data_IF_870243800671
#
_entry.id   IF_870243800671
#
_cell.length_a   1.000
_cell.length_b   1.000
_cell.length_c   1.000
_cell.angle_alpha   90.00
_cell.angle_beta   90.00
_cell.angle_gamma   90.00
#
_symmetry.space_group_name_H-M   'P 1'
#
loop_
_entity.id
_entity.type
_entity.pdbx_description
1 polymer ?
#
# COMPACT_ATOMS: atom_id res chain seq x y z
N UNK A 1 -16.56 29.52 -2.34
CA UNK A 1 -15.61 29.71 -0.93
C UNK A 1 -16.37 30.52 -0.36
N UNK A 2 -15.57 30.66 0.88
CA UNK A 2 -16.00 31.11 2.27
C UNK A 2 -15.78 32.06 2.35
N UNK A 3 -15.79 33.27 3.38
CA UNK A 3 -14.77 34.21 3.89
C UNK A 3 -13.66 33.83 4.94
N UNK A 4 -13.85 32.35 5.28
CA UNK A 4 -13.07 31.69 6.52
C UNK A 4 -12.16 30.70 5.04
N UNK A 5 -12.43 30.11 4.40
CA UNK A 5 -11.53 30.07 3.15
C UNK A 5 -10.06 30.73 2.73
N UNK A 6 -10.35 32.01 2.66
CA UNK A 6 -9.61 33.01 2.11
C UNK A 6 -8.96 32.97 3.09
N UNK A 7 -9.46 33.42 4.25
CA UNK A 7 -8.70 34.09 5.47
C UNK A 7 -7.73 33.00 6.31
N UNK A 8 -8.17 31.60 5.84
CA UNK A 8 -7.10 30.53 5.89
C UNK A 8 -6.12 30.15 5.08
N UNK A 9 -6.40 30.85 3.19
CA UNK A 9 -5.66 29.79 2.25
C UNK A 9 -5.74 28.91 2.14
N UNK A 10 -6.99 27.99 1.96
CA UNK A 10 -7.14 27.11 1.47
C UNK A 10 -8.23 26.49 1.81
N UNK A 11 -9.18 25.80 1.25
CA UNK A 11 -10.25 25.09 0.85
C UNK A 11 -10.31 23.51 1.48
N UNK A 12 -10.93 23.05 2.46
CA UNK A 12 -11.28 21.98 3.17
C UNK A 12 -12.10 21.06 1.88
N UNK A 13 -12.06 19.88 1.55
CA UNK A 13 -12.94 19.10 0.79
C UNK A 13 -12.94 17.51 1.70
N UNK A 14 -14.14 16.78 1.81
CA UNK A 14 -14.07 15.52 2.00
C UNK A 14 -14.01 14.69 0.64
N UNK A 15 -12.96 13.97 0.58
CA UNK A 15 -13.43 12.81 -0.35
C UNK A 15 -13.51 11.49 -0.01
N UNK A 16 -14.67 11.33 -0.30
CA UNK A 16 -15.02 9.69 0.12
C UNK A 16 -14.64 8.50 -0.87
N UNK A 17 -13.38 7.69 -0.30
CA UNK A 17 -12.83 6.83 -0.82
C UNK A 17 -13.97 5.77 -0.88
N UNK A 18 -13.80 5.04 -2.19
CA UNK A 18 -14.82 4.10 -2.63
C UNK A 18 -14.15 2.84 -2.95
N UNK A 19 -12.96 2.71 -3.29
CA UNK A 19 -11.75 1.40 -3.20
C UNK A 19 -10.37 1.88 -2.93
N UNK A 20 -9.57 1.07 -3.04
CA UNK A 20 -7.98 0.56 -3.53
C UNK A 20 -8.08 1.91 -5.26
N UNK A 21 -6.65 2.25 -5.13
CA UNK A 21 -6.43 2.70 -6.55
C UNK A 21 -6.40 4.39 -6.46
N UNK A 22 -6.17 4.68 -7.76
CA UNK A 22 -5.65 6.08 -7.88
C UNK A 22 -7.18 7.25 -7.92
N UNK A 23 -6.60 8.01 -7.29
CA UNK A 23 -7.67 9.09 -6.89
C UNK A 23 -7.09 10.73 -7.56
N UNK A 24 -7.49 10.93 -8.22
CA UNK A 24 -7.50 12.26 -8.81
C UNK A 24 -8.48 13.72 -8.21
N UNK A 25 -7.62 14.45 -8.31
CA UNK A 25 -8.01 15.84 -7.76
C UNK A 25 -8.04 17.00 -8.37
N UNK A 26 -8.93 17.22 -8.96
CA UNK A 26 -8.81 18.24 -10.01
C UNK A 26 -9.52 19.75 -9.09
N UNK A 27 -9.01 21.25 -8.89
CA UNK A 27 -9.15 21.96 -8.10
C UNK A 27 -10.03 23.41 -8.86
N UNK A 28 -10.86 23.76 -9.14
CA UNK A 28 -11.48 25.48 -9.60
C UNK A 28 -11.91 26.16 -8.64
N UNK A 29 -11.80 27.48 -9.11
CA UNK A 29 -12.58 28.32 -8.11
C UNK A 29 -13.07 29.77 -8.89
N UNK A 30 -14.36 29.82 -8.26
CA UNK A 30 -14.85 30.88 -9.09
C UNK A 30 -15.14 32.38 -8.21
N UNK A 31 -14.54 33.20 -8.46
CA UNK A 31 -14.94 34.29 -7.93
C UNK A 31 -16.22 35.10 -7.68
N UNK A 32 -17.28 36.18 -7.23
CA UNK A 32 -17.98 36.97 -6.54
C UNK A 32 -18.60 37.53 -8.24
N UNK A 33 -17.78 37.54 -9.23
CA UNK A 33 -18.24 38.52 -10.70
C UNK A 33 -18.17 37.38 -11.89
N UNK A 34 -17.90 36.21 -10.74
CA UNK A 34 -18.24 34.79 -11.79
C UNK A 34 -16.63 34.49 -12.82
N UNK A 35 -15.66 34.75 -12.29
CA UNK A 35 -14.32 34.97 -13.24
C UNK A 35 -13.91 33.36 -12.52
N UNK A 36 -13.42 32.38 -13.73
CA UNK A 36 -13.20 31.08 -13.41
C UNK A 36 -11.73 30.71 -13.34
N UNK A 37 -11.11 30.37 -12.30
CA UNK A 37 -9.71 30.18 -12.01
C UNK A 37 -9.71 28.57 -11.73
N UNK A 38 -8.69 28.02 -12.95
CA UNK A 38 -8.12 26.42 -12.83
C UNK A 38 -6.78 25.83 -12.50
N UNK A 39 -6.73 24.67 -11.57
CA UNK A 39 -5.94 24.12 -11.91
C UNK A 39 -4.54 23.93 -12.36
N UNK A 40 -3.89 24.70 -12.82
CA UNK A 40 -2.59 24.34 -13.91
C UNK A 40 -2.22 22.52 -13.73
N UNK A 41 -2.49 22.08 -13.01
CA UNK A 41 -2.60 20.29 -12.88
C UNK A 41 -3.24 20.01 -12.08
N UNK A 42 -3.65 18.52 -11.84
CA UNK A 42 -4.25 17.61 -11.28
C UNK A 42 -3.13 17.13 -10.56
N UNK A 43 -4.04 16.47 -8.70
CA UNK A 43 -2.62 15.46 -8.49
C UNK A 43 -3.18 14.63 -8.27
N UNK A 44 -2.83 13.35 -7.94
CA UNK A 44 -3.07 12.00 -7.95
C UNK A 44 -2.69 11.34 -6.59
N UNK A 45 -3.60 10.82 -5.65
CA UNK A 45 -3.28 10.08 -4.67
C UNK A 45 -3.25 9.02 -4.92
N UNK A 46 -2.60 7.78 -4.62
CA UNK A 46 -3.02 5.55 -4.60
C UNK A 46 -3.49 5.89 -3.18
N UNK A 47 -4.41 5.19 -2.89
CA UNK A 47 -5.44 4.79 -1.84
C UNK A 47 -4.86 3.30 -1.63
N UNK A 48 -4.05 2.51 -0.61
CA UNK A 48 -3.29 1.63 -0.72
C UNK A 48 -3.88 1.01 0.78
N UNK A 49 -4.85 0.58 1.50
CA UNK A 49 -5.88 0.05 2.33
C UNK A 49 -4.99 -2.01 2.56
N UNK A 50 -4.58 -2.11 1.89
CA UNK A 50 -4.71 -3.89 1.70
C UNK A 50 -3.39 -4.00 2.42
N UNK A 51 -3.29 -5.05 3.31
CA UNK A 51 -1.86 -5.77 4.51
C UNK A 51 -0.73 -5.63 3.47
N UNK A 52 0.35 -5.45 3.71
CA UNK A 52 1.31 -6.15 2.45
C UNK A 52 1.81 -7.79 3.52
N UNK A 53 1.89 -8.18 1.95
CA UNK A 53 2.40 -9.85 1.96
C UNK A 53 3.59 -9.87 2.68
N UNK A 54 3.89 -10.37 4.28
CA UNK A 54 4.82 -10.22 4.88
C UNK A 54 5.41 -12.11 4.37
N UNK A 55 4.73 -12.83 4.10
CA UNK A 55 5.09 -14.46 4.47
C UNK A 55 5.50 -14.84 2.79
N UNK A 56 6.83 -15.04 2.76
CA UNK A 56 6.94 -16.01 1.00
C UNK A 56 7.33 -17.06 1.54
N UNK A 57 8.13 -17.88 1.00
CA UNK A 57 8.11 -19.15 0.85
C UNK A 57 8.77 -20.04 2.26
N UNK A 58 8.07 -21.28 2.43
CA UNK A 58 8.28 -21.69 3.74
C UNK A 58 9.52 -22.98 3.08
N UNK A 59 10.44 -23.43 3.43
CA UNK A 59 11.86 -24.33 3.15
C UNK A 59 12.21 -24.72 4.57
N UNK A 60 12.59 -26.41 3.84
CA UNK A 60 13.08 -27.18 4.99
C UNK A 60 14.30 -27.35 4.58
N UNK A 61 15.74 -26.51 5.03
CA UNK A 61 17.15 -26.50 4.69
C UNK A 61 17.54 -27.84 4.69
N UNK A 62 17.88 -28.80 5.22
CA UNK A 62 17.52 -29.61 5.75
C UNK A 62 17.39 -31.22 4.89
N UNK A 63 16.20 -30.35 3.94
CA UNK A 63 15.62 -31.32 2.74
C UNK A 63 16.50 -31.02 1.67
N UNK A 64 17.88 -31.78 1.51
CA UNK A 64 18.82 -31.82 0.34
C UNK A 64 18.36 -31.85 -0.95
N UNK A 65 17.17 -32.71 -0.82
CA UNK A 65 17.21 -33.19 -2.40
C UNK A 65 15.88 -32.97 -2.97
N UNK A 66 14.97 -32.15 -2.22
CA UNK A 66 13.88 -31.55 -2.16
C UNK A 66 13.06 -32.42 -2.90
N UNK A 67 12.82 -33.41 -2.37
CA UNK A 67 11.53 -34.17 -2.41
C UNK A 67 10.49 -34.18 -1.20
N UNK A 68 10.47 -33.39 -0.41
CA UNK A 68 9.67 -33.25 0.92
C UNK A 68 9.91 -34.40 1.88
N UNK A 69 10.78 -35.15 2.30
CA UNK A 69 10.51 -35.94 3.04
C UNK A 69 12.10 -36.29 3.47
N UNK A 70 12.41 -35.76 4.90
CA UNK A 70 13.51 -36.05 5.35
C UNK A 70 13.90 -37.16 5.78
N UNK A 71 14.91 -37.64 5.64
CA UNK A 71 15.62 -39.12 5.86
C UNK A 71 16.64 -39.18 6.70
N UNK A 72 17.12 -40.10 7.19
CA UNK A 72 17.75 -40.14 8.42
C UNK A 72 19.82 -39.30 7.95
N UNK A 73 19.57 -39.09 7.08
CA UNK A 73 21.04 -38.75 6.83
C UNK A 73 20.96 -37.04 6.80
N UNK A 74 19.84 -37.03 6.31
CA UNK A 74 19.30 -35.37 6.29
C UNK A 74 18.47 -34.65 7.46
N UNK A 75 17.90 -35.60 8.44
CA UNK A 75 17.47 -35.17 9.37
C UNK A 75 18.57 -35.16 10.85
N UNK A 76 19.75 -35.70 10.67
CA UNK A 76 21.16 -35.57 11.28
C UNK A 76 20.87 -36.53 12.53
N UNK A 77 21.97 -36.07 13.21
CA UNK A 77 21.63 -37.07 14.68
C UNK A 77 21.15 -36.24 16.12
N UNK A 78 21.03 -34.75 15.64
CA UNK A 78 20.30 -34.37 17.01
C UNK A 78 18.85 -34.34 17.11
N UNK A 79 18.01 -35.03 15.93
CA UNK A 79 16.43 -35.58 15.49
C UNK A 79 15.67 -33.88 15.32
N UNK A 80 16.28 -33.22 14.75
CA UNK A 80 15.83 -31.83 14.49
C UNK A 80 15.72 -31.17 13.43
N UNK A 81 14.68 -30.44 12.99
CA UNK A 81 15.20 -29.27 11.49
C UNK A 81 14.62 -28.17 12.23
N UNK A 82 14.86 -27.34 10.81
CA UNK A 82 14.74 -26.23 10.65
C UNK A 82 13.41 -25.88 9.78
N UNK A 83 12.42 -25.00 10.12
CA UNK A 83 11.76 -24.54 9.22
C UNK A 83 12.34 -23.07 9.16
N UNK A 84 12.24 -22.58 7.57
CA UNK A 84 12.20 -21.26 7.42
C UNK A 84 11.54 -20.44 6.95
N UNK A 85 10.97 -19.31 7.13
CA UNK A 85 9.76 -18.31 6.66
C UNK A 85 10.65 -17.42 5.54
N UNK A 86 10.31 -17.15 4.41
CA UNK A 86 11.27 -16.34 4.41
C UNK A 86 10.23 -14.50 4.54
N UNK A 87 10.79 -13.81 4.65
CA UNK A 87 10.02 -12.66 4.62
C UNK A 87 10.18 -11.45 4.29
N UNK A 88 9.22 -10.61 3.74
CA UNK A 88 8.45 -9.02 2.92
C UNK A 88 8.81 -8.01 3.64
#
# INVERSE_FOLDING_TARGET
MTAADITNGFITAAIPVAGEGPVTIHAEAVDAQGNLDVADADITVTVDTLPADLIGAITIPEDLNGDGILNADELGTDGTFNAQVALG
#
